data_IF_757638742297
#
_entry.id   IF_757638742297
#
_cell.length_a   1.000
_cell.length_b   1.000
_cell.length_c   1.000
_cell.angle_alpha   90.00
_cell.angle_beta   90.00
_cell.angle_gamma   90.00
#
_symmetry.space_group_name_H-M   'P 1'
#
loop_
_entity.id
_entity.type
_entity.pdbx_description
1 polymer ?
#
# COMPACT_ATOMS: atom_id res chain seq x y z
N UNK A 1 -21.50 0.55 -7.77
CA UNK A 1 -22.95 1.19 -8.92
C UNK A 1 -21.71 2.04 -10.04
N UNK A 2 -21.86 1.67 -11.08
CA UNK A 2 -21.12 1.90 -12.53
C UNK A 2 -22.33 3.19 -13.14
N UNK A 3 -22.08 4.67 -13.33
CA UNK A 3 -22.97 5.62 -13.89
C UNK A 3 -22.26 5.84 -15.41
N UNK A 4 -23.21 5.88 -16.16
CA UNK A 4 -22.55 6.33 -17.53
C UNK A 4 -23.94 7.54 -17.83
N UNK A 5 -23.11 8.47 -19.05
CA UNK A 5 -23.89 9.59 -19.42
C UNK A 5 -23.25 9.66 -20.72
N UNK A 6 -24.34 10.14 -21.95
CA UNK A 6 -23.48 10.31 -23.50
C UNK A 6 -23.67 11.89 -22.96
N UNK A 7 -22.21 12.35 -23.65
CA UNK A 7 -22.64 14.12 -24.23
C UNK A 7 -22.29 14.31 -25.20
N UNK A 8 -22.58 15.43 -25.64
CA UNK A 8 -21.97 16.53 -27.02
C UNK A 8 -20.41 16.40 -26.99
N UNK A 9 -19.64 16.35 -28.13
CA UNK A 9 -18.48 16.68 -28.01
C UNK A 9 -17.83 17.80 -27.67
N UNK A 10 -18.74 18.79 -27.74
CA UNK A 10 -18.46 20.27 -27.41
C UNK A 10 -19.08 20.28 -25.85
N UNK A 11 -19.72 19.53 -25.30
CA UNK A 11 -20.56 19.16 -23.90
C UNK A 11 -19.22 19.01 -22.46
N UNK A 12 -17.89 17.98 -23.14
CA UNK A 12 -17.04 17.65 -22.17
C UNK A 12 -16.81 18.62 -21.09
N UNK A 13 -15.97 19.81 -21.58
CA UNK A 13 -15.33 20.66 -20.29
C UNK A 13 -16.24 21.35 -19.68
N UNK A 14 -17.58 21.84 -20.34
CA UNK A 14 -18.80 21.94 -19.43
C UNK A 14 -18.92 21.09 -18.50
N UNK A 15 -18.99 20.09 -18.69
CA UNK A 15 -19.81 18.70 -17.72
C UNK A 15 -18.51 18.82 -16.43
N UNK A 16 -17.03 18.58 -17.24
CA UNK A 16 -16.04 18.21 -15.90
C UNK A 16 -16.03 19.90 -15.32
N UNK A 17 -16.21 20.89 -15.55
CA UNK A 17 -16.36 21.93 -14.62
C UNK A 17 -17.45 22.00 -14.09
N UNK A 18 -18.63 21.40 -13.93
CA UNK A 18 -19.82 21.23 -13.42
C UNK A 18 -19.75 20.20 -12.31
N UNK A 19 -19.35 18.97 -12.96
CA UNK A 19 -18.59 18.18 -11.57
C UNK A 19 -18.13 18.23 -10.73
N UNK A 20 -16.85 18.83 -11.00
CA UNK A 20 -15.62 19.32 -10.41
C UNK A 20 -16.29 19.91 -9.13
N UNK A 21 -17.13 21.54 -9.86
CA UNK A 21 -18.03 22.41 -8.44
C UNK A 21 -18.49 21.77 -7.48
N UNK A 22 -19.49 20.34 -8.40
CA UNK A 22 -20.62 20.11 -7.67
C UNK A 22 -20.38 19.26 -6.45
N UNK A 23 -18.88 18.59 -6.52
CA UNK A 23 -18.36 16.86 -6.01
C UNK A 23 -17.14 17.73 -5.33
N UNK A 24 -16.92 19.12 -5.58
CA UNK A 24 -16.06 18.78 -4.99
C UNK A 24 -15.78 19.37 -3.07
N UNK A 25 -16.30 18.94 -3.02
CA UNK A 25 -16.97 19.34 -0.80
C UNK A 25 -17.17 17.58 -0.79
N UNK A 26 -18.01 17.01 -1.18
CA UNK A 26 -17.97 15.53 -1.00
C UNK A 26 -16.87 14.74 -1.33
N UNK A 27 -16.13 14.93 -2.27
CA UNK A 27 -14.89 14.24 -2.72
C UNK A 27 -13.61 14.60 -1.05
N UNK A 28 -13.82 16.30 -0.95
CA UNK A 28 -12.86 16.83 -0.19
C UNK A 28 -13.25 15.95 1.21
N UNK A 29 -14.61 15.74 1.50
CA UNK A 29 -14.75 14.99 2.83
C UNK A 29 -14.47 13.54 2.97
N UNK A 30 -14.78 12.53 1.84
CA UNK A 30 -14.58 11.18 1.55
C UNK A 30 -12.54 11.38 1.43
N UNK A 31 -12.19 12.09 1.06
CA UNK A 31 -10.57 12.27 0.87
C UNK A 31 -10.49 12.14 2.41
N UNK A 32 -10.45 13.16 3.17
CA UNK A 32 -10.22 13.24 4.51
C UNK A 32 -10.87 12.38 5.43
N UNK A 33 -11.99 11.18 5.23
CA UNK A 33 -12.52 10.18 5.75
C UNK A 33 -11.73 8.79 5.35
N UNK A 34 -10.09 9.27 4.76
CA UNK A 34 -9.98 7.54 3.87
C UNK A 34 -9.44 6.77 5.47
N UNK A 35 -9.96 6.14 5.82
CA UNK A 35 -9.16 5.67 6.60
C UNK A 35 -8.79 4.15 6.07
N UNK A 36 -7.38 3.78 6.23
CA UNK A 36 -7.15 2.66 5.24
C UNK A 36 -7.20 1.24 6.60
N UNK A 37 -8.18 0.29 6.26
CA UNK A 37 -8.62 -0.41 7.40
C UNK A 37 -7.92 -1.46 7.00
N UNK A 38 -7.46 -2.05 8.60
CA UNK A 38 -6.40 -3.16 8.40
C UNK A 38 -6.89 -4.52 9.14
N UNK A 39 -6.65 -5.66 8.89
CA UNK A 39 -7.58 -7.05 9.02
C UNK A 39 -6.50 -7.52 10.40
N UNK A 40 -5.63 -7.12 10.32
CA UNK A 40 -4.57 -7.68 11.48
C UNK A 40 -3.06 -6.74 11.55
N UNK A 41 -2.55 -6.83 12.49
CA UNK A 41 -1.23 -5.99 13.11
C UNK A 41 -0.07 -7.62 13.23
N UNK A 42 1.26 -7.79 12.86
CA UNK A 42 2.12 -8.27 12.61
C UNK A 42 3.49 -7.68 13.14
N UNK A 43 4.38 -8.10 14.17
CA UNK A 43 6.17 -8.32 14.28
C UNK A 43 6.19 -8.36 12.98
N UNK A 44 7.46 -7.71 12.75
CA UNK A 44 8.25 -8.02 11.70
C UNK A 44 8.48 -9.36 11.14
N UNK A 45 8.70 -9.82 12.33
CA UNK A 45 9.16 -11.77 11.92
C UNK A 45 8.18 -12.51 11.66
N UNK A 46 6.82 -12.07 11.54
CA UNK A 46 5.55 -12.60 10.82
C UNK A 46 5.27 -12.55 9.68
N UNK A 47 6.22 -11.87 8.68
CA UNK A 47 6.10 -11.31 7.14
C UNK A 47 7.02 -12.59 6.92
N UNK A 48 6.51 -13.73 6.29
CA UNK A 48 7.00 -15.26 6.10
C UNK A 48 6.35 -15.88 5.05
N UNK A 49 6.73 -16.73 4.23
CA UNK A 49 6.28 -17.35 3.16
C UNK A 49 5.15 -18.32 3.71
N UNK A 50 5.16 -18.73 4.87
CA UNK A 50 4.05 -19.43 5.45
C UNK A 50 2.71 -18.73 5.50
N UNK A 51 2.83 -17.76 6.11
CA UNK A 51 1.74 -16.49 6.16
C UNK A 51 1.46 -16.38 4.88
N UNK A 52 1.77 -16.37 3.70
CA UNK A 52 1.44 -16.76 2.17
C UNK A 52 0.49 -17.94 2.48
N UNK A 53 0.75 -19.03 2.14
CA UNK A 53 0.12 -20.31 2.23
C UNK A 53 -1.16 -20.23 2.91
N UNK A 54 -1.07 -19.74 4.32
CA UNK A 54 -2.19 -19.38 5.14
C UNK A 54 -3.50 -18.55 4.81
N UNK A 55 -2.93 -17.25 4.03
CA UNK A 55 -3.68 -16.29 3.36
C UNK A 55 -4.13 -17.13 1.86
N UNK A 56 -3.83 -17.40 1.25
CA UNK A 56 -3.94 -17.93 -0.07
C UNK A 56 -5.03 -19.05 0.39
N UNK A 57 -5.49 -19.67 1.43
CA UNK A 57 -5.82 -20.79 1.87
C UNK A 57 -7.40 -19.90 1.90
N UNK A 58 -7.56 -18.83 2.38
CA UNK A 58 -8.37 -18.14 2.81
C UNK A 58 -9.22 -17.81 1.60
N UNK A 59 -8.51 -18.21 0.37
CA UNK A 59 -9.33 -17.49 -1.00
C UNK A 59 -10.46 -18.44 -1.78
N UNK A 60 -10.65 -18.06 -2.75
CA UNK A 60 -10.41 -16.77 -3.97
C UNK A 60 -10.74 -15.53 -3.18
N UNK A 61 -10.06 -14.36 -3.19
CA UNK A 61 -10.23 -13.32 -3.32
C UNK A 61 -11.31 -12.26 -4.42
N UNK A 62 -11.94 -11.28 -4.12
CA UNK A 62 -12.22 -10.60 -4.84
C UNK A 62 -13.57 -9.25 -4.03
N UNK A 63 -14.37 -8.86 -5.32
CA UNK A 63 -15.00 -7.25 -5.05
C UNK A 63 -15.85 -7.70 -3.57
N UNK A 64 -16.32 -8.80 -3.35
CA UNK A 64 -16.99 -9.07 -1.96
C UNK A 64 -15.94 -9.56 -0.64
N UNK A 65 -14.84 -10.53 -0.88
CA UNK A 65 -14.16 -11.17 -0.59
C UNK A 65 -12.61 -10.80 -0.47
N UNK A 66 -12.74 -8.81 0.05
CA UNK A 66 -10.88 -8.41 -0.84
C UNK A 66 -9.55 -9.33 0.41
N UNK A 67 -8.44 -9.52 -0.39
CA UNK A 67 -7.24 -9.92 0.24
C UNK A 67 -7.07 -9.09 1.31
N UNK A 68 -6.74 -9.73 2.47
CA UNK A 68 -6.56 -8.75 3.71
C UNK A 68 -5.47 -8.19 3.65
N UNK A 69 -5.67 -6.93 4.18
CA UNK A 69 -4.80 -5.80 4.53
C UNK A 69 -3.87 -6.11 6.23
N UNK A 70 -2.97 -6.08 5.61
CA UNK A 70 -1.97 -6.30 6.83
C UNK A 70 -0.80 -5.47 7.18
N UNK A 71 -0.92 -4.93 9.22
CA UNK A 71 0.03 -3.56 9.27
C UNK A 71 1.32 -4.55 9.96
N UNK A 72 2.89 -4.38 9.58
CA UNK A 72 3.71 -4.73 9.73
C UNK A 72 4.81 -3.94 10.79
N UNK A 73 5.09 -4.10 11.87
CA UNK A 73 6.23 -2.96 12.61
C UNK A 73 6.47 -3.44 14.42
N UNK A 74 6.30 -2.63 14.77
CA UNK A 74 7.45 -1.44 14.08
C UNK A 74 8.50 -1.94 13.56
N UNK A 75 9.35 -1.31 12.84
CA UNK A 75 10.41 -1.71 12.04
C UNK A 75 11.05 -0.53 11.42
N UNK A 76 12.59 -0.76 11.68
CA UNK A 76 13.29 0.12 11.15
C UNK A 76 13.92 -0.03 9.36
N UNK A 77 13.39 0.81 8.55
CA UNK A 77 13.90 0.74 7.07
C UNK A 77 15.27 0.84 6.85
N UNK A 78 15.72 -0.66 6.18
CA UNK A 78 17.07 -0.53 5.52
C UNK A 78 17.14 -0.41 3.99
N UNK A 79 18.23 -0.10 3.03
CA UNK A 79 18.68 -0.32 1.90
C UNK A 79 17.11 0.40 0.80
N UNK A 80 16.90 1.35 1.72
CA UNK A 80 15.20 2.21 0.96
C UNK A 80 16.04 2.58 -0.51
N UNK A 81 15.68 2.64 -1.49
CA UNK A 81 15.95 2.99 -2.88
C UNK A 81 14.66 2.81 -3.92
N UNK A 82 14.86 3.17 -4.86
CA UNK A 82 14.03 3.70 -6.25
C UNK A 82 13.99 2.43 -7.14
N UNK A 83 13.64 1.73 -7.95
CA UNK A 83 13.82 0.50 -8.77
C UNK A 83 12.57 0.56 -9.50
N UNK A 84 13.03 -0.14 -10.96
CA UNK A 84 12.45 0.05 -12.07
C UNK A 84 11.25 1.18 -12.42
N UNK A 85 10.25 1.41 -12.59
CA UNK A 85 9.49 2.34 -13.59
C UNK A 85 8.68 3.29 -12.20
N UNK A 86 9.68 3.94 -11.26
CA UNK A 86 8.65 4.81 -10.04
C UNK A 86 8.59 4.17 -9.05
N UNK A 87 8.77 2.64 -8.58
CA UNK A 87 8.51 1.90 -7.51
C UNK A 87 9.72 2.38 -6.18
N UNK A 88 9.41 1.97 -4.73
CA UNK A 88 10.13 2.36 -4.04
C UNK A 88 10.29 1.31 -3.22
N UNK A 89 11.36 0.35 -2.93
CA UNK A 89 11.51 -0.49 -2.09
C UNK A 89 12.71 -0.51 -1.08
N UNK A 90 12.37 -1.59 0.00
CA UNK A 90 13.35 -1.84 1.10
C UNK A 90 13.31 -3.14 1.75
N UNK A 91 13.82 -2.94 2.88
CA UNK A 91 14.52 -4.44 4.09
C UNK A 91 13.30 -3.14 5.20
N UNK A 92 12.09 -3.58 5.96
CA UNK A 92 12.48 -3.78 7.06
C UNK A 92 12.54 -4.47 8.44
N UNK A 93 13.32 -4.00 9.49
CA UNK A 93 14.05 -4.78 10.46
C UNK A 93 13.32 -4.77 11.41
N UNK A 94 13.13 -5.53 12.60
CA UNK A 94 12.28 -5.55 13.78
C UNK A 94 13.50 -5.57 14.79
N UNK A 95 12.60 -5.35 15.69
CA UNK A 95 14.28 -4.95 16.88
C UNK A 95 14.48 -6.62 17.86
N UNK A 96 13.65 -7.59 17.13
CA UNK A 96 14.07 -9.48 17.04
C UNK A 96 15.33 -9.49 15.93
N UNK A 97 16.10 -8.59 15.09
CA UNK A 97 16.50 -8.65 14.28
C UNK A 97 16.02 -9.65 12.77
N UNK A 98 14.53 -9.84 13.00
CA UNK A 98 13.90 -10.28 12.05
C UNK A 98 13.58 -9.19 10.92
N UNK A 99 13.90 -9.55 9.73
CA UNK A 99 13.16 -8.47 8.63
C UNK A 99 12.69 -9.10 7.23
N UNK A 100 11.88 -8.25 6.94
CA UNK A 100 11.07 -8.96 5.41
C UNK A 100 11.20 -7.53 4.88
N UNK A 101 10.65 -7.56 3.32
CA UNK A 101 11.02 -7.31 2.15
C UNK A 101 9.89 -6.61 2.15
N UNK A 102 9.71 -5.08 1.31
CA UNK A 102 8.90 -4.55 0.94
C UNK A 102 8.83 -3.85 -0.33
N UNK A 103 8.24 -3.28 -0.97
CA UNK A 103 7.72 -2.12 -2.04
C UNK A 103 6.30 -1.79 -2.20
N UNK A 104 6.46 -0.52 -2.81
CA UNK A 104 5.42 0.63 -3.00
C UNK A 104 6.10 0.92 -4.24
N UNK A 105 4.43 0.40 -4.99
CA UNK A 105 4.64 0.57 -6.76
C UNK A 105 4.53 2.22 -6.79
N UNK A 106 4.36 2.52 -8.14
CA UNK A 106 4.88 3.71 -8.29
C UNK A 106 4.76 5.17 -7.59
N UNK A 107 5.72 4.68 -6.34
CA UNK A 107 5.24 5.55 -4.94
C UNK A 107 6.52 6.91 -5.03
N UNK A 108 7.39 6.95 -5.61
CA UNK A 108 8.80 8.13 -5.92
C UNK A 108 8.05 9.30 -6.25
N UNK A 109 7.11 9.85 -6.95
CA UNK A 109 6.49 10.97 -7.06
C UNK A 109 4.77 11.24 -5.92
N UNK A 110 4.98 10.17 -4.92
CA UNK A 110 3.91 10.57 -3.95
C UNK A 110 4.43 10.85 -2.39
N UNK A 111 3.66 11.90 -1.75
CA UNK A 111 3.96 11.44 -0.24
C UNK A 111 4.65 10.50 0.57
N UNK A 112 4.12 9.64 0.27
CA UNK A 112 4.53 8.08 0.81
C UNK A 112 5.63 7.32 0.57
N UNK A 113 5.93 7.66 -0.98
CA UNK A 113 7.73 7.56 -1.13
C UNK A 113 8.66 7.77 -0.62
N UNK A 114 8.26 9.67 -0.79
CA UNK A 114 9.34 10.51 0.08
C UNK A 114 9.89 10.47 0.88
N UNK A 115 8.68 10.29 1.56
CA UNK A 115 8.29 9.69 3.50
C UNK A 115 9.51 8.64 3.36
N UNK A 116 9.17 7.97 2.93
CA UNK A 116 9.75 6.22 2.50
C UNK A 116 11.50 6.85 2.67
N UNK A 117 11.86 7.37 1.53
CA UNK A 117 13.05 7.56 1.06
C UNK A 117 13.57 8.25 1.74
N UNK A 118 13.55 9.29 2.38
CA UNK A 118 13.95 10.34 3.00
C UNK A 118 13.61 10.18 4.75
N UNK A 119 13.71 8.49 4.83
CA UNK A 119 13.34 7.69 6.47
C UNK A 119 14.87 8.06 7.08
N UNK A 120 14.90 8.64 8.18
CA UNK A 120 16.00 8.18 9.22
C UNK A 120 16.36 7.38 9.31
N UNK A 121 17.59 6.64 9.74
CA UNK A 121 17.82 5.28 9.75
C UNK A 121 17.43 4.83 11.11
N UNK A 122 17.00 5.88 12.22
CA UNK A 122 16.49 5.30 13.69
C UNK A 122 15.01 5.44 13.82
N UNK A 123 14.31 6.19 12.62
CA UNK A 123 13.07 6.37 12.89
C UNK A 123 12.07 4.65 12.75
N UNK A 124 10.97 4.81 13.15
CA UNK A 124 10.45 3.05 13.38
C UNK A 124 9.39 3.84 12.39
N UNK A 125 8.85 2.66 11.71
CA UNK A 125 7.64 2.47 11.08
C UNK A 125 6.45 1.42 10.67
N UNK A 126 5.38 1.55 10.96
CA UNK A 126 4.45 0.60 10.70
C UNK A 126 4.28 0.69 8.74
N UNK A 127 4.48 -0.19 8.48
CA UNK A 127 4.48 -0.85 6.96
C UNK A 127 2.55 -1.32 6.76
N UNK A 128 1.57 -0.62 6.27
CA UNK A 128 0.55 -1.53 5.69
C UNK A 128 0.30 -1.81 4.25
N UNK A 129 -0.42 -3.06 4.25
CA UNK A 129 -0.45 -3.41 2.62
C UNK A 129 -1.01 -5.12 2.97
N UNK A 130 -0.62 -5.51 1.96
CA UNK A 130 -1.01 -6.89 1.82
C UNK A 130 0.32 -7.74 1.73
N UNK A 131 0.44 -8.90 1.94
CA UNK A 131 1.53 -9.70 1.68
C UNK A 131 1.58 -10.86 0.65
N UNK A 132 2.25 -10.50 0.17
CA UNK A 132 2.70 -11.88 -1.31
C UNK A 132 4.12 -12.52 -1.49
N UNK A 133 4.10 -13.65 -2.07
CA UNK A 133 5.40 -14.06 -2.19
C UNK A 133 5.82 -13.86 -3.40
N UNK A 134 7.22 -12.88 -2.73
CA UNK A 134 8.43 -12.78 -3.91
C UNK A 134 8.38 -13.96 -4.78
N UNK A 135 8.20 -14.03 -5.89
CA UNK A 135 8.14 -14.94 -6.89
C UNK A 135 9.65 -14.59 -7.68
N UNK A 136 10.34 -13.42 -7.65
CA UNK A 136 11.52 -13.03 -7.98
C UNK A 136 12.77 -13.85 -7.76
N UNK A 137 12.69 -14.31 -6.11
CA UNK A 137 13.84 -14.73 -5.51
C UNK A 137 13.62 -16.14 -5.28
N UNK A 138 13.03 -16.95 -5.48
CA UNK A 138 12.88 -18.52 -5.81
C UNK A 138 11.99 -18.60 -4.60
N UNK A 139 10.25 -17.89 -4.56
CA UNK A 139 9.32 -18.19 -4.18
C UNK A 139 8.75 -18.65 -2.45
N UNK A 140 9.98 -18.46 -2.25
CA UNK A 140 10.00 -18.96 -0.31
C UNK A 140 9.90 -17.92 0.42
N UNK A 141 9.96 -16.63 -0.07
CA UNK A 141 9.60 -15.41 1.08
C UNK A 141 8.44 -14.69 0.61
N UNK A 142 8.77 -13.84 1.89
CA UNK A 142 7.46 -12.76 1.64
C UNK A 142 8.10 -11.72 1.46
N UNK A 143 6.96 -11.04 0.93
CA UNK A 143 7.11 -9.43 0.18
C UNK A 143 5.83 -8.68 0.32
N UNK A 144 5.82 -7.49 1.00
CA UNK A 144 5.05 -6.59 1.50
C UNK A 144 4.50 -5.79 0.70
N UNK A 145 3.61 -5.82 -0.74
CA UNK A 145 3.35 -4.90 -0.78
C UNK A 145 2.43 -3.82 -0.40
N UNK A 146 3.02 -2.22 0.14
CA UNK A 146 2.94 -1.27 0.17
C UNK A 146 1.54 -0.97 -0.23
N UNK A 147 0.35 -0.19 0.57
CA UNK A 147 -0.90 0.76 0.64
C UNK A 147 -0.74 1.99 1.15
N UNK A 148 0.13 1.79 2.27
CA UNK A 148 0.63 2.77 3.29
C UNK A 148 1.46 2.80 3.96
N UNK A 149 2.26 3.88 4.87
CA UNK A 149 2.95 3.72 6.10
C UNK A 149 2.89 4.79 7.20
N UNK A 150 3.35 4.34 8.70
CA UNK A 150 3.41 5.80 9.55
C UNK A 150 4.31 5.46 10.16
N UNK A 151 4.67 6.68 10.54
CA UNK A 151 6.00 6.24 12.28
C UNK A 151 5.08 5.42 13.18
N UNK A 152 6.10 4.88 14.17
CA UNK A 152 5.50 4.45 14.92
C UNK A 152 5.83 5.23 16.29
#
# INVERSE_FOLDING_TARGET
>A
MAGGLTVVPGGIEALRSFLCERLARDIEQAVGARALLLDAALAPGGVIGGLCDELDGGGPYGAGWPSPRLAAGPARLMRVGVVGNGHVRGIACGDDGKSFKWIAFRSTATPLGEALLASPADRRWWLAGSIRRDEWNGGNAAEMHLDDAAPA
#
